data_IF_052901530701
#
_entry.id   IF_052901530701
#
_cell.length_a   1.000
_cell.length_b   1.000
_cell.length_c   1.000
_cell.angle_alpha   90.00
_cell.angle_beta   90.00
_cell.angle_gamma   90.00
#
_symmetry.space_group_name_H-M   'P 1'
#
loop_
_entity.id
_entity.type
_entity.pdbx_description
1 polymer ?
#
# COMPACT_ATOMS: atom_id res chain seq x y z
N UNK A 1 1.06 -18.33 34.16
CA UNK A 1 1.77 -19.83 34.06
C UNK A 1 1.22 -20.20 32.77
N UNK A 2 1.52 -20.71 32.03
CA UNK A 2 1.68 -21.52 30.40
C UNK A 2 2.11 -21.01 29.33
N UNK A 3 3.23 -20.80 28.83
CA UNK A 3 3.28 -20.41 27.67
C UNK A 3 4.47 -21.58 27.11
N UNK A 4 3.45 -22.05 26.19
CA UNK A 4 4.43 -23.38 25.37
C UNK A 4 5.18 -23.02 24.25
N UNK A 5 6.40 -23.65 24.92
CA UNK A 5 7.73 -23.61 24.06
C UNK A 5 7.53 -24.72 22.75
N UNK A 6 7.25 -24.43 22.00
CA UNK A 6 7.09 -25.26 20.72
C UNK A 6 8.99 -26.03 20.36
N UNK A 7 9.10 -27.14 20.46
CA UNK A 7 11.07 -27.51 20.56
C UNK A 7 10.34 -28.02 18.48
N UNK A 8 11.73 -27.69 18.24
CA UNK A 8 11.66 -28.27 16.48
C UNK A 8 12.27 -29.57 17.17
N UNK A 9 11.86 -30.75 16.50
CA UNK A 9 12.16 -32.12 16.56
C UNK A 9 12.98 -31.99 14.81
N UNK A 10 13.80 -31.84 14.52
CA UNK A 10 14.15 -32.40 13.42
C UNK A 10 16.00 -32.29 13.28
N UNK A 11 16.52 -33.21 12.39
CA UNK A 11 18.00 -33.10 12.31
C UNK A 11 18.79 -32.05 11.26
N UNK A 12 18.46 -31.11 11.13
CA UNK A 12 18.75 -30.00 10.27
C UNK A 12 18.75 -28.60 11.20
N UNK A 13 19.14 -28.43 12.13
CA UNK A 13 19.46 -27.11 12.83
C UNK A 13 20.61 -26.47 12.65
N UNK A 14 20.92 -24.99 12.29
CA UNK A 14 22.50 -24.46 12.08
C UNK A 14 22.82 -24.10 12.97
N UNK A 15 24.03 -24.30 13.03
CA UNK A 15 25.36 -24.00 14.26
C UNK A 15 25.06 -23.32 15.39
N UNK A 16 24.07 -22.33 15.39
CA UNK A 16 24.02 -21.54 16.11
C UNK A 16 22.84 -21.86 17.56
N UNK A 17 22.26 -22.38 17.38
CA UNK A 17 21.08 -23.24 18.50
C UNK A 17 22.12 -24.17 19.30
N UNK A 18 23.63 -23.73 19.68
CA UNK A 18 24.33 -24.85 20.44
C UNK A 18 24.91 -23.87 21.81
N UNK A 19 23.86 -23.34 22.23
CA UNK A 19 23.89 -22.99 23.82
C UNK A 19 22.90 -22.81 25.01
N UNK A 20 22.63 -23.38 25.82
CA UNK A 20 21.66 -23.27 26.86
C UNK A 20 22.47 -22.56 27.82
N UNK A 21 21.50 -21.52 28.24
CA UNK A 21 21.93 -20.96 29.67
C UNK A 21 22.79 -19.62 30.05
N UNK A 22 22.57 -18.55 30.07
CA UNK A 22 22.60 -17.38 31.30
C UNK A 22 24.04 -17.09 31.13
N UNK A 23 24.63 -15.91 30.71
CA UNK A 23 25.26 -15.40 30.94
C UNK A 23 25.30 -13.91 30.37
N UNK A 24 25.32 -12.46 30.78
CA UNK A 24 25.03 -11.80 30.37
C UNK A 24 25.24 -10.58 29.40
N UNK A 25 24.83 -10.54 28.32
CA UNK A 25 25.19 -9.36 27.45
C UNK A 25 26.34 -7.92 28.14
N UNK A 26 27.61 -8.60 27.72
CA UNK A 26 28.85 -7.58 28.35
C UNK A 26 28.89 -6.32 27.09
N UNK A 27 28.37 -5.25 27.68
CA UNK A 27 28.81 -3.72 26.95
C UNK A 27 29.79 -3.77 26.05
N UNK A 28 31.16 -4.58 25.93
CA UNK A 28 32.34 -4.21 25.42
C UNK A 28 32.55 -4.75 24.04
N UNK A 29 31.40 -5.61 23.01
CA UNK A 29 31.78 -6.15 21.87
C UNK A 29 30.96 -5.23 21.20
N UNK A 30 30.26 -4.06 21.00
CA UNK A 30 29.98 -2.80 20.07
C UNK A 30 31.06 -2.11 20.02
N UNK A 31 31.67 -1.80 20.54
CA UNK A 31 33.06 -0.89 20.58
C UNK A 31 33.91 -1.15 18.70
N UNK A 32 33.91 -2.41 18.84
CA UNK A 32 34.73 -2.74 17.75
C UNK A 32 34.51 -2.99 16.12
N UNK A 33 33.02 -3.12 16.35
CA UNK A 33 32.36 -2.70 14.99
C UNK A 33 32.30 -1.77 14.62
N UNK A 34 31.84 -0.83 15.80
CA UNK A 34 31.93 0.36 15.28
C UNK A 34 32.76 0.85 14.83
N UNK A 35 34.41 0.94 15.07
CA UNK A 35 35.51 1.63 15.15
C UNK A 35 35.76 0.97 13.61
N UNK A 36 35.57 -0.44 13.03
CA UNK A 36 35.69 -0.85 11.84
C UNK A 36 35.05 -0.41 10.68
N UNK A 37 33.51 0.13 10.80
CA UNK A 37 32.70 1.02 10.09
C UNK A 37 33.22 2.18 9.84
N UNK A 38 33.69 3.34 11.14
CA UNK A 38 33.98 4.42 10.81
C UNK A 38 35.48 4.68 9.73
N UNK A 39 36.17 3.70 10.17
CA UNK A 39 37.36 3.75 9.37
C UNK A 39 37.33 3.51 7.72
N UNK A 40 36.46 2.53 7.45
CA UNK A 40 35.80 2.70 6.04
C UNK A 40 35.74 3.68 5.03
N UNK A 41 34.67 4.00 5.90
CA UNK A 41 33.88 5.79 5.58
C UNK A 41 35.02 6.53 5.37
N UNK A 42 36.03 6.93 6.21
CA UNK A 42 37.14 7.79 6.26
C UNK A 42 37.56 7.07 5.14
N UNK A 43 38.23 6.89 4.59
CA UNK A 43 38.91 6.16 3.49
C UNK A 43 38.10 6.10 2.30
N UNK A 44 36.63 6.01 2.06
CA UNK A 44 36.34 6.71 0.66
C UNK A 44 36.30 8.02 0.80
N UNK A 45 35.94 9.01 2.12
CA UNK A 45 35.94 10.31 2.08
C UNK A 45 37.46 11.05 1.30
N UNK A 46 38.36 10.19 1.31
CA UNK A 46 39.43 10.96 0.83
C UNK A 46 39.69 11.26 -0.95
N UNK A 47 38.75 10.34 -1.56
CA UNK A 47 38.75 10.38 -3.30
C UNK A 47 38.11 11.30 -3.35
N UNK A 48 38.99 12.61 -3.92
CA UNK A 48 38.59 13.83 -4.37
C UNK A 48 38.23 13.78 -6.04
N UNK A 49 36.71 13.42 -5.68
CA UNK A 49 35.45 14.02 -6.84
C UNK A 49 35.20 15.22 -6.57
N UNK A 50 35.90 16.06 -7.12
CA UNK A 50 35.33 17.16 -8.30
C UNK A 50 33.95 17.02 -8.99
N UNK A 51 33.06 17.24 -8.18
CA UNK A 51 31.73 17.75 -8.80
C UNK A 51 30.99 18.70 -8.04
N UNK A 52 31.51 19.70 -9.10
CA UNK A 52 30.70 21.35 -8.62
C UNK A 52 29.30 21.09 -9.36
N UNK A 53 28.37 21.53 -7.79
CA UNK A 53 27.13 22.03 -7.44
C UNK A 53 26.00 22.00 -8.87
N UNK A 54 25.28 21.56 -8.52
CA UNK A 54 24.00 21.91 -8.70
C UNK A 54 23.03 20.80 -7.61
N UNK A 55 22.73 21.05 -6.76
CA UNK A 55 21.93 20.89 -5.88
C UNK A 55 20.84 21.71 -5.56
N UNK A 56 19.84 21.60 -6.49
CA UNK A 56 18.32 22.55 -6.31
C UNK A 56 17.58 22.80 -4.98
N UNK A 57 17.34 23.78 -4.65
CA UNK A 57 16.76 23.89 -2.82
C UNK A 57 15.85 23.40 -3.03
N UNK A 58 15.55 22.32 -2.36
CA UNK A 58 14.41 21.58 -1.38
C UNK A 58 13.83 20.26 -1.87
N UNK A 59 14.98 19.13 -1.07
CA UNK A 59 14.27 18.20 -0.08
C UNK A 59 13.47 18.75 0.88
N UNK A 60 12.39 19.12 0.68
CA UNK A 60 11.55 18.94 2.12
C UNK A 60 11.55 17.33 1.94
N UNK A 61 11.87 16.83 3.56
CA UNK A 61 12.08 16.05 3.34
C UNK A 61 10.53 14.86 3.15
N UNK A 62 10.39 14.30 2.54
CA UNK A 62 8.92 13.28 2.21
C UNK A 62 8.79 12.71 3.19
N UNK A 63 8.41 12.70 4.11
CA UNK A 63 7.82 11.60 5.07
C UNK A 63 7.05 10.64 4.31
N UNK A 64 7.85 9.34 4.68
CA UNK A 64 7.26 8.39 3.81
C UNK A 64 6.32 8.21 4.41
N UNK A 65 5.21 9.02 4.57
CA UNK A 65 4.11 8.25 5.43
C UNK A 65 3.46 7.56 4.31
N UNK A 66 2.38 6.35 4.76
CA UNK A 66 2.13 5.61 3.45
C UNK A 66 0.81 6.52 2.56
N UNK A 67 0.98 7.05 1.31
CA UNK A 67 -0.38 8.00 0.86
C UNK A 67 -2.06 7.43 1.29
N UNK A 68 -2.02 6.03 1.92
CA UNK A 68 -3.25 5.86 1.67
C UNK A 68 -3.64 5.09 2.71
N UNK A 69 -2.97 5.78 4.18
CA UNK A 69 -3.16 5.21 5.44
C UNK A 69 -4.84 5.36 5.60
N UNK A 70 -5.24 6.61 5.52
CA UNK A 70 -6.51 7.27 5.78
C UNK A 70 -7.54 6.34 5.25
N UNK A 71 -7.19 6.13 3.90
CA UNK A 71 -8.14 5.52 2.24
C UNK A 71 -7.84 3.97 3.13
N UNK A 72 -7.22 3.44 3.28
CA UNK A 72 -6.89 1.97 4.64
C UNK A 72 -8.37 2.26 5.36
N UNK A 73 -8.39 2.99 6.45
CA UNK A 73 -9.08 3.32 7.61
C UNK A 73 -10.62 3.10 6.74
N UNK A 74 -10.73 4.03 6.52
CA UNK A 74 -11.75 4.35 5.24
C UNK A 74 -12.46 3.38 4.81
N UNK A 75 -11.58 2.28 4.14
CA UNK A 75 -12.03 1.32 3.92
C UNK A 75 -12.54 0.32 4.93
N UNK A 76 -11.55 -0.02 6.19
CA UNK A 76 -12.10 -0.81 7.10
C UNK A 76 -13.33 -0.11 8.14
N UNK A 77 -13.87 1.22 7.83
CA UNK A 77 -15.03 1.34 8.56
C UNK A 77 -16.14 1.16 7.60
N UNK A 78 -16.00 1.45 6.07
CA UNK A 78 -16.94 1.31 5.18
C UNK A 78 -17.26 -0.05 4.88
N UNK A 79 -16.33 -1.14 5.36
CA UNK A 79 -16.87 -2.51 5.25
C UNK A 79 -17.45 -2.76 6.52
N UNK A 80 -16.96 -2.20 8.06
CA UNK A 80 -17.43 -2.57 8.83
C UNK A 80 -19.14 -2.16 9.17
N UNK A 81 -19.53 -0.91 8.25
CA UNK A 81 -21.09 -0.43 8.87
C UNK A 81 -21.88 -1.18 7.08
N UNK A 82 -21.79 -1.30 6.34
CA UNK A 82 -21.76 -2.39 5.18
C UNK A 82 -21.84 -3.86 4.92
N UNK A 83 -21.12 -4.39 5.81
CA UNK A 83 -21.01 -5.55 5.72
C UNK A 83 -22.56 -6.89 6.40
N UNK A 84 -23.44 -5.84 6.89
CA UNK A 84 -24.43 -6.51 6.46
C UNK A 84 -25.60 -5.47 5.48
N UNK A 85 -26.79 -7.06 5.01
CA UNK A 85 -27.53 -6.13 3.91
C UNK A 85 -28.15 -5.34 4.64
N UNK A 86 -29.15 -4.79 3.68
CA UNK A 86 -29.86 -3.48 3.98
C UNK A 86 -29.62 -2.57 4.75
N UNK A 87 -28.30 -2.46 4.77
CA UNK A 87 -27.59 -1.61 5.53
C UNK A 87 -28.02 -0.07 5.23
N UNK A 88 -28.61 0.47 3.61
CA UNK A 88 -29.03 1.60 3.63
C UNK A 88 -30.55 1.61 3.70
N UNK A 89 -31.22 0.50 4.42
CA UNK A 89 -32.30 1.09 4.37
C UNK A 89 -33.65 0.52 2.99
N UNK A 90 -32.60 0.09 1.87
CA UNK A 90 -33.67 0.04 0.66
C UNK A 90 -32.91 -1.30 -0.70
N UNK A 91 -32.55 -2.57 0.76
CA UNK A 91 -32.29 -3.52 0.51
C UNK A 91 -31.07 -3.53 -0.51
N UNK A 92 -30.18 -2.79 -0.08
CA UNK A 92 -28.83 -2.88 -0.70
C UNK A 92 -27.96 -4.03 -0.14
N UNK A 93 -27.44 -4.97 -1.15
CA UNK A 93 -26.03 -6.44 -0.27
C UNK A 93 -25.28 -6.19 0.31
N UNK A 94 -25.20 -7.04 0.96
CA UNK A 94 -23.58 -6.73 2.09
C UNK A 94 -22.18 -6.48 1.32
N UNK A 95 -21.78 -5.80 1.45
CA UNK A 95 -20.06 -5.95 1.10
C UNK A 95 -19.53 -7.57 1.39
N UNK A 96 -19.35 -8.16 0.55
CA UNK A 96 -18.31 -9.45 0.80
C UNK A 96 -17.07 -9.31 1.25
N UNK A 97 -16.51 -10.23 1.86
CA UNK A 97 -14.97 -10.24 1.84
C UNK A 97 -13.97 -10.21 1.17
N UNK A 98 -14.42 -10.64 -0.12
CA UNK A 98 -13.79 -10.72 -1.49
C UNK A 98 -13.45 -9.69 -1.78
N UNK A 99 -14.66 -8.99 -1.72
CA UNK A 99 -14.83 -7.71 -2.48
C UNK A 99 -14.24 -6.50 -1.62
N UNK A 100 -14.21 -6.22 -0.34
CA UNK A 100 -13.23 -6.00 0.48
C UNK A 100 -11.81 -6.36 0.42
N UNK A 101 -11.22 -7.72 0.48
CA UNK A 101 -9.50 -8.12 -0.42
C UNK A 101 -9.11 -7.30 -1.57
N UNK A 102 -10.22 -7.27 -2.50
CA UNK A 102 -10.07 -6.99 -3.82
C UNK A 102 -9.84 -5.01 -3.52
N UNK A 103 -10.59 -4.66 -2.79
CA UNK A 103 -10.23 -3.03 -2.86
C UNK A 103 -9.28 -2.66 -1.93
N UNK A 104 -8.74 -3.84 -1.37
CA UNK A 104 -7.57 -3.13 -0.79
C UNK A 104 -6.05 -3.77 -1.74
N UNK A 105 -6.09 -4.75 -1.95
CA UNK A 105 -5.12 -4.93 -3.22
C UNK A 105 -5.30 -3.46 -4.18
N UNK A 106 -6.27 -2.55 -4.82
CA UNK A 106 -6.09 -1.97 -5.85
C UNK A 106 -5.36 -0.54 -4.62
N UNK A 107 -5.81 -0.80 -3.11
CA UNK A 107 -5.24 0.43 -2.47
C UNK A 107 -3.44 0.38 -2.52
N UNK A 108 -3.24 -1.16 -2.85
CA UNK A 108 -1.57 -1.46 -2.52
C UNK A 108 -0.97 -1.35 -3.74
N UNK A 109 -1.45 -1.35 -4.98
CA UNK A 109 -1.00 -0.64 -6.08
C UNK A 109 -1.26 0.31 -6.67
N UNK A 110 -2.20 1.13 -6.06
CA UNK A 110 -2.32 2.86 -6.46
C UNK A 110 -1.34 3.15 -6.51
N UNK A 111 -0.99 4.32 -7.82
CA UNK A 111 0.24 5.42 -7.95
C UNK A 111 0.13 6.22 -6.65
N UNK A 112 1.06 6.35 -6.23
CA UNK A 112 1.63 7.45 -4.97
C UNK A 112 1.63 8.96 -5.83
N UNK A 113 1.58 9.11 -7.22
CA UNK A 113 1.15 10.67 -8.06
C UNK A 113 0.08 10.31 -7.37
N UNK A 114 -1.15 9.95 -7.47
CA UNK A 114 -2.53 10.24 -7.16
C UNK A 114 -3.15 10.67 -6.35
N UNK A 115 -4.18 11.67 -6.36
CA UNK A 115 -5.09 12.08 -4.94
C UNK A 115 -5.65 10.56 -4.55
N UNK A 116 -5.66 10.51 -3.34
CA UNK A 116 -6.78 9.48 -2.71
C UNK A 116 -8.11 9.10 -3.58
N UNK A 117 -8.62 8.51 -3.83
CA UNK A 117 -9.79 8.46 -4.08
C UNK A 117 -10.87 8.09 -2.84
N UNK A 118 -12.06 8.57 -3.12
CA UNK A 118 -13.42 8.71 -2.45
C UNK A 118 -13.58 7.47 -2.25
N UNK A 119 -13.76 6.39 -1.55
CA UNK A 119 -14.25 5.13 -1.20
C UNK A 119 -16.23 5.04 -1.33
N UNK A 120 -16.62 4.48 -1.54
CA UNK A 120 -18.01 4.32 -1.75
C UNK A 120 -19.10 2.85 -1.82
N UNK A 121 -19.67 3.10 -0.74
CA UNK A 121 -20.28 1.32 -0.90
C UNK A 121 -21.36 1.30 -1.97
N UNK A 122 -21.18 0.46 -2.96
CA UNK A 122 -22.18 0.48 -3.57
C UNK A 122 -23.44 -0.45 -3.11
N UNK A 123 -24.78 -0.24 -3.64
CA UNK A 123 -25.74 -1.07 -3.38
C UNK A 123 -25.84 -2.95 -3.67
N UNK A 124 -24.87 -2.88 -4.60
CA UNK A 124 -24.48 -4.50 -5.28
C UNK A 124 -23.88 -5.09 -4.52
N UNK A 125 -23.51 -4.46 -3.47
CA UNK A 125 -22.57 -5.07 -2.64
C UNK A 125 -20.88 -5.20 -3.25
N UNK A 126 -20.36 -4.04 -4.32
CA UNK A 126 -19.34 -3.65 -4.41
C UNK A 126 -18.62 -2.53 -3.77
N UNK A 127 -17.53 -2.46 -4.19
CA UNK A 127 -16.64 -1.23 -3.62
C UNK A 127 -16.48 -0.12 -4.46
N UNK A 128 -17.15 0.71 -4.54
CA UNK A 128 -16.41 2.22 -5.61
C UNK A 128 -15.46 2.72 -5.04
N UNK A 129 -14.24 3.26 -5.96
CA UNK A 129 -13.23 4.46 -6.10
C UNK A 129 -13.90 5.67 -6.86
N UNK A 130 -13.85 6.64 -6.47
CA UNK A 130 -14.20 7.94 -7.29
C UNK A 130 -13.06 9.01 -7.20
N UNK A 131 -12.49 9.46 -8.17
CA UNK A 131 -11.98 10.86 -8.74
C UNK A 131 -12.66 11.44 -9.46
N UNK A 132 -12.94 12.62 -8.57
CA UNK A 132 -13.41 13.79 -8.89
C UNK A 132 -12.16 15.28 -8.85
N UNK A 133 -12.01 15.56 -10.56
CA UNK A 133 -11.16 16.40 -10.40
C UNK A 133 -11.99 18.07 -10.41
N UNK A 134 -13.19 17.82 -11.47
CA UNK A 134 -13.47 19.06 -11.71
C UNK A 134 -15.04 18.79 -12.27
N UNK A 135 -15.81 19.92 -12.72
CA UNK A 135 -17.24 19.82 -13.29
C UNK A 135 -17.03 19.25 -14.66
N UNK A 136 -17.30 17.60 -14.90
CA UNK A 136 -17.46 17.26 -16.33
C UNK A 136 -15.91 16.15 -16.49
N UNK A 137 -14.83 15.99 -15.07
CA UNK A 137 -14.13 15.22 -14.85
C UNK A 137 -13.85 14.69 -14.28
N UNK A 138 -14.78 12.95 -13.87
CA UNK A 138 -14.71 12.12 -13.17
C UNK A 138 -14.34 10.79 -13.37
N UNK A 139 -13.61 10.10 -12.84
CA UNK A 139 -13.33 8.49 -13.06
C UNK A 139 -13.98 8.05 -11.99
N UNK A 140 -14.18 6.49 -12.06
CA UNK A 140 -14.55 5.62 -11.26
C UNK A 140 -14.30 4.60 -12.03
N UNK A 141 -14.09 3.42 -10.43
CA UNK A 141 -13.50 2.16 -10.80
C UNK A 141 -15.01 1.70 -9.26
N UNK A 142 -15.08 0.39 -9.80
CA UNK A 142 -15.84 -0.90 -8.70
C UNK A 142 -15.25 -2.08 -8.73
N UNK A 143 -15.26 -2.59 -7.38
CA UNK A 143 -14.12 -3.47 -6.95
C UNK A 143 -15.50 -5.09 -6.48
N UNK A 144 -15.84 -6.30 -7.06
CA UNK A 144 -17.03 -6.83 -6.07
C UNK A 144 -16.12 -8.24 -5.93
N UNK A 145 -15.12 -8.49 -5.67
CA UNK A 145 -14.35 -9.66 -5.22
C UNK A 145 -14.39 -10.86 -6.25
N UNK A 146 -14.78 -9.88 -7.93
CA UNK A 146 -14.69 -10.85 -8.95
C UNK A 146 -13.49 -10.97 -10.25
N UNK A 147 -12.44 -10.61 -9.34
CA UNK A 147 -11.38 -10.50 -10.29
C UNK A 147 -11.96 -9.08 -11.16
N UNK A 148 -12.27 -8.70 -11.24
CA UNK A 148 -12.79 -7.74 -12.27
C UNK A 148 -13.34 -6.20 -11.80
N UNK A 149 -12.24 -5.24 -12.92
CA UNK A 149 -12.61 -4.06 -12.41
C UNK A 149 -13.52 -3.33 -13.32
N UNK A 150 -14.98 -3.09 -12.77
CA UNK A 150 -16.13 -2.33 -13.82
C UNK A 150 -15.32 -0.71 -13.51
N UNK A 151 -15.53 -0.32 -14.53
CA UNK A 151 -14.85 1.58 -14.64
C UNK A 151 -15.88 2.34 -15.43
N UNK A 152 -16.06 3.66 -15.28
CA UNK A 152 -17.04 4.46 -16.08
C UNK A 152 -15.80 6.40 -15.54
N UNK A 153 -15.84 6.65 -16.77
CA UNK A 153 -14.95 8.33 -16.74
C UNK A 153 -15.45 9.25 -17.58
N UNK A 154 -15.24 10.65 -17.25
CA UNK A 154 -15.99 11.64 -17.99
C UNK A 154 -14.71 12.40 -18.21
N UNK A 155 -14.35 12.78 -19.56
CA UNK A 155 -13.32 13.71 -19.94
C UNK A 155 -13.63 14.80 -19.99
N UNK A 156 -14.14 15.93 -19.76
CA UNK A 156 -14.70 17.24 -20.48
C UNK A 156 -15.46 17.17 -21.75
N UNK A 157 -16.69 15.91 -21.66
CA UNK A 157 -16.90 15.71 -22.67
C UNK A 157 -17.18 14.33 -23.56
N UNK A 158 -15.81 13.99 -23.41
CA UNK A 158 -15.78 12.04 -23.28
C UNK A 158 -16.57 11.59 -22.35
N UNK A 159 -17.12 10.33 -22.49
CA UNK A 159 -17.18 9.40 -21.95
C UNK A 159 -17.19 7.55 -22.09
N UNK A 160 -16.51 7.58 -20.79
CA UNK A 160 -15.46 6.04 -21.31
C UNK A 160 -16.05 4.94 -20.24
N UNK A 161 -15.97 3.69 -20.92
CA UNK A 161 -16.86 2.74 -19.42
C UNK A 161 -16.03 1.53 -20.10
N UNK A 162 -16.47 0.63 -18.96
CA UNK A 162 -15.62 -0.68 -19.25
C UNK A 162 -15.62 -1.67 -18.40
N UNK A 163 -14.91 -2.92 -18.88
CA UNK A 163 -14.53 -3.71 -17.72
C UNK A 163 -13.22 -4.68 -17.73
N UNK A 164 -12.59 -4.84 -17.00
CA UNK A 164 -11.04 -5.52 -17.26
C UNK A 164 -11.08 -6.17 -15.93
N UNK A 165 -9.83 -7.23 -16.08
CA UNK A 165 -9.67 -8.39 -15.52
C UNK A 165 -8.98 -7.71 -14.29
N UNK A 166 -8.89 -8.27 -13.41
CA UNK A 166 -7.64 -7.17 -12.07
C UNK A 166 -6.72 -7.99 -11.15
N UNK A 167 -5.54 -8.28 -11.46
CA UNK A 167 -4.90 -9.42 -11.02
C UNK A 167 -3.80 -8.33 -9.25
N UNK A 168 -2.65 -8.55 -10.42
CA UNK A 168 -1.54 -7.92 -9.37
C UNK A 168 -1.40 -6.90 -9.73
N UNK A 169 -1.85 -5.93 -10.99
CA UNK A 169 -1.49 -4.80 -11.10
C UNK A 169 -2.44 -3.91 -11.75
N UNK A 170 -2.54 -2.53 -11.91
CA UNK A 170 -3.46 -2.02 -12.30
C UNK A 170 -3.87 -1.81 -13.76
N UNK A 171 -4.43 -2.28 -14.37
CA UNK A 171 -4.45 -2.61 -15.92
C UNK A 171 -3.97 -1.23 -16.26
N UNK A 172 -3.75 -1.27 -17.95
CA UNK A 172 -3.01 0.05 -18.40
C UNK A 172 -3.75 0.84 -18.98
N UNK A 173 -5.27 0.35 -19.23
CA UNK A 173 -6.50 0.98 -19.43
C UNK A 173 -6.88 2.09 -18.18
N UNK A 174 -6.95 1.35 -17.16
CA UNK A 174 -7.22 2.38 -16.09
C UNK A 174 -6.14 3.61 -15.77
N UNK A 175 -4.67 2.87 -16.16
CA UNK A 175 -3.80 3.89 -15.65
C UNK A 175 -4.04 5.24 -16.82
N UNK A 176 -4.05 4.30 -18.11
CA UNK A 176 -4.19 5.81 -19.27
C UNK A 176 -5.54 6.71 -19.11
N UNK A 177 -6.50 6.25 -18.50
CA UNK A 177 -7.53 6.71 -17.64
C UNK A 177 -7.42 8.18 -16.65
N UNK A 178 -6.60 7.21 -15.55
CA UNK A 178 -5.76 8.08 -14.42
C UNK A 178 -5.39 9.49 -14.92
N UNK A 179 -4.60 9.23 -15.75
CA UNK A 179 -3.71 10.02 -16.75
C UNK A 179 -4.57 11.10 -17.56
N UNK A 180 -5.24 10.93 -17.94
CA UNK A 180 -6.67 11.58 -19.32
C UNK A 180 -7.05 12.51 -17.60
N UNK A 181 -7.14 12.25 -16.21
CA UNK A 181 -8.08 12.86 -15.41
C UNK A 181 -7.07 14.10 -14.83
N UNK A 182 -5.99 13.38 -14.54
CA UNK A 182 -4.65 14.17 -14.07
C UNK A 182 -3.39 14.39 -15.29
N UNK A 183 -3.54 15.57 -16.08
CA UNK A 183 -2.56 15.17 -16.91
C UNK A 183 -1.84 16.11 -16.73
#
# INVERSE_FOLDING_TARGET
>A
MSSLALQCIGRDCPPYWRSSSGTGFDQDSSGAIAITLERAIAKLRGSKFMFTTLVPPSCEAITLGRPFDELRNSLSELYRECSQSDWDGYGAQAITEDAYAEAQRIIDVLPSWLPAPEIVAEPSGDIGFEWYKEKGKVFALSVGGRHRIIYAGIFAGDKEHGSVYFEETIPLVIMQHLRKLYP
#
